data_IF_228537508550
#
_entry.id   IF_228537508550
#
_cell.length_a   1.000
_cell.length_b   1.000
_cell.length_c   1.000
_cell.angle_alpha   90.00
_cell.angle_beta   90.00
_cell.angle_gamma   90.00
#
_symmetry.space_group_name_H-M   'P 1'
#
loop_
_entity.id
_entity.type
_entity.pdbx_description
1 polymer ?
#
# COMPACT_ATOMS: atom_id res chain seq x y z
N UNK A 1 -4.28 11.54 -11.91
CA UNK A 1 -3.37 12.48 -12.64
C UNK A 1 -2.15 12.98 -11.41
N UNK A 2 -0.91 13.23 -11.70
CA UNK A 2 -0.32 13.21 -10.01
C UNK A 2 -0.40 14.89 -9.83
N UNK A 3 -0.79 14.89 -8.36
CA UNK A 3 -0.97 16.44 -7.92
C UNK A 3 0.20 16.74 -7.49
N UNK A 4 1.68 16.12 -7.44
CA UNK A 4 2.80 16.77 -7.44
C UNK A 4 3.25 18.08 -8.75
N UNK A 5 3.28 19.12 -8.15
CA UNK A 5 4.08 20.32 -8.87
C UNK A 5 4.55 19.93 -10.52
N UNK A 6 4.04 20.27 -11.45
CA UNK A 6 4.51 20.24 -12.52
C UNK A 6 6.07 20.11 -12.75
N UNK A 7 7.39 21.03 -11.73
CA UNK A 7 8.15 20.98 -11.94
C UNK A 7 8.81 20.20 -11.40
N UNK A 8 8.25 19.40 -10.48
CA UNK A 8 9.09 17.95 -9.87
C UNK A 8 8.80 16.50 -10.57
N UNK A 9 7.88 17.32 -11.82
CA UNK A 9 8.35 15.60 -12.74
C UNK A 9 9.22 15.13 -13.13
N UNK A 10 9.17 14.15 -13.34
CA UNK A 10 10.50 13.25 -13.44
C UNK A 10 10.56 13.70 -15.18
N UNK A 11 11.98 14.16 -15.39
CA UNK A 11 12.41 14.06 -16.91
C UNK A 11 13.00 12.51 -17.19
N UNK A 12 12.64 11.55 -18.68
CA UNK A 12 12.83 11.39 -19.16
C UNK A 12 14.72 11.24 -19.42
N UNK A 13 15.50 10.30 -19.41
CA UNK A 13 16.78 10.08 -19.80
C UNK A 13 17.16 10.86 -21.31
N UNK A 14 16.32 11.16 -22.46
CA UNK A 14 16.29 11.55 -23.52
C UNK A 14 16.37 13.26 -23.31
N UNK A 15 15.08 13.41 -22.50
CA UNK A 15 14.76 14.93 -21.99
C UNK A 15 15.44 15.19 -21.46
N UNK A 16 16.40 14.98 -20.61
CA UNK A 16 17.91 15.41 -19.90
C UNK A 16 19.13 15.51 -20.31
N UNK A 17 19.22 14.46 -21.25
CA UNK A 17 20.62 14.49 -22.15
C UNK A 17 20.17 15.93 -23.29
N UNK A 18 19.20 15.70 -23.69
CA UNK A 18 18.70 17.19 -24.64
C UNK A 18 18.64 18.59 -23.60
N UNK A 19 18.35 18.73 -22.78
CA UNK A 19 18.67 19.84 -21.77
C UNK A 19 19.61 20.00 -21.67
N UNK A 20 20.70 19.20 -21.22
CA UNK A 20 22.22 18.81 -20.74
C UNK A 20 23.21 19.55 -22.08
N UNK A 21 22.90 19.03 -23.31
CA UNK A 21 23.03 19.43 -24.26
C UNK A 21 22.95 20.73 -24.87
N UNK A 22 21.89 21.26 -25.12
CA UNK A 22 21.36 22.49 -25.05
C UNK A 22 22.16 23.02 -24.33
N UNK A 23 21.96 23.20 -23.04
CA UNK A 23 22.68 24.08 -22.01
C UNK A 23 24.31 24.19 -21.99
N UNK A 24 25.10 22.79 -22.28
CA UNK A 24 26.31 22.71 -22.70
C UNK A 24 27.09 23.74 -24.20
N UNK A 25 25.93 23.57 -24.71
CA UNK A 25 26.39 25.06 -26.04
C UNK A 25 26.11 26.36 -26.02
N UNK A 26 25.18 26.62 -24.84
CA UNK A 26 24.98 27.44 -24.57
C UNK A 26 26.02 28.66 -23.52
N UNK A 27 26.70 27.09 -22.67
CA UNK A 27 27.86 27.87 -21.97
C UNK A 27 29.18 28.04 -22.56
N UNK A 28 29.37 26.44 -23.22
CA UNK A 28 30.41 26.40 -24.42
C UNK A 28 31.16 27.34 -25.20
N UNK A 29 30.18 27.87 -25.98
CA UNK A 29 29.75 28.92 -26.85
C UNK A 29 30.29 30.69 -26.22
N UNK A 30 30.29 30.36 -25.48
CA UNK A 30 30.70 31.71 -24.79
C UNK A 30 32.56 32.05 -24.06
N UNK A 31 33.16 31.17 -24.93
CA UNK A 31 34.83 30.72 -25.29
C UNK A 31 34.63 30.80 -26.80
N UNK A 32 35.34 31.72 -27.15
CA UNK A 32 35.56 32.15 -28.49
C UNK A 32 35.53 31.11 -29.91
N UNK A 33 35.90 29.89 -29.43
CA UNK A 33 35.88 28.94 -30.25
C UNK A 33 34.53 27.78 -30.10
N UNK A 34 33.67 27.76 -31.09
CA UNK A 34 32.54 26.86 -31.32
C UNK A 34 33.06 25.53 -31.05
N UNK A 35 32.98 24.84 -29.99
CA UNK A 35 32.95 23.58 -29.81
C UNK A 35 32.84 22.69 -30.88
N UNK A 36 33.92 21.66 -31.69
CA UNK A 36 33.72 20.72 -32.64
C UNK A 36 32.91 19.96 -32.57
N UNK A 37 32.24 19.90 -31.55
CA UNK A 37 31.36 18.86 -30.79
C UNK A 37 30.36 18.86 -30.83
N UNK A 38 29.40 18.02 -31.31
CA UNK A 38 28.04 18.17 -31.20
C UNK A 38 27.00 17.14 -31.08
N UNK A 39 26.62 17.36 -29.70
CA UNK A 39 26.24 16.44 -29.13
C UNK A 39 25.03 15.61 -29.26
N UNK A 40 24.01 16.22 -30.10
CA UNK A 40 22.96 16.34 -30.53
C UNK A 40 22.84 15.89 -31.93
N UNK A 41 23.99 16.35 -33.01
CA UNK A 41 24.01 15.56 -34.17
C UNK A 41 23.85 13.49 -34.19
N UNK A 42 22.87 13.42 -34.86
CA UNK A 42 22.94 11.63 -34.24
C UNK A 42 23.13 11.27 -35.77
N UNK A 43 23.43 11.55 -36.85
CA UNK A 43 23.55 11.65 -38.26
C UNK A 43 25.03 10.07 -38.46
N UNK A 44 25.53 10.06 -37.82
CA UNK A 44 26.75 8.56 -37.68
C UNK A 44 27.33 7.74 -36.73
N UNK A 45 27.11 6.54 -36.44
CA UNK A 45 27.42 5.52 -36.10
C UNK A 45 29.24 5.07 -35.40
N UNK A 46 29.91 6.54 -36.30
CA UNK A 46 31.46 5.74 -36.25
C UNK A 46 32.12 7.48 -35.74
N UNK A 47 31.72 7.89 -35.25
CA UNK A 47 32.44 9.49 -34.42
C UNK A 47 32.08 8.90 -32.70
N UNK A 48 33.30 8.04 -32.36
CA UNK A 48 33.51 8.76 -30.55
C UNK A 48 33.72 9.56 -30.43
N UNK A 49 32.62 10.39 -29.55
CA UNK A 49 32.85 11.44 -29.11
C UNK A 49 32.75 11.30 -27.78
N UNK A 50 33.82 11.69 -26.69
CA UNK A 50 34.35 11.59 -25.16
C UNK A 50 33.17 12.55 -24.25
N UNK A 51 33.10 13.52 -25.23
CA UNK A 51 32.09 14.42 -24.79
C UNK A 51 30.59 14.21 -24.29
N UNK A 52 30.29 13.37 -25.73
CA UNK A 52 28.76 12.92 -25.85
C UNK A 52 28.85 11.73 -24.57
N UNK A 53 29.76 10.98 -24.68
CA UNK A 53 29.40 9.55 -23.76
C UNK A 53 29.30 10.06 -21.78
N UNK A 54 30.36 11.68 -21.82
CA UNK A 54 29.74 12.33 -20.42
C UNK A 54 28.63 12.64 -20.50
N UNK A 55 28.14 13.25 -21.24
CA UNK A 55 26.47 14.00 -20.86
C UNK A 55 25.90 12.68 -21.11
N UNK A 56 26.07 11.61 -21.60
CA UNK A 56 24.95 10.39 -21.48
C UNK A 56 25.30 10.10 -20.20
N UNK A 57 26.23 9.75 -19.51
CA UNK A 57 26.85 9.13 -18.31
C UNK A 57 26.34 10.38 -17.16
N UNK A 58 26.08 11.35 -17.21
CA UNK A 58 25.33 12.32 -16.29
C UNK A 58 24.35 12.54 -16.82
N UNK A 59 23.39 12.97 -17.53
CA UNK A 59 21.88 12.38 -17.99
C UNK A 59 21.31 11.10 -17.18
N UNK A 60 22.48 10.22 -17.35
CA UNK A 60 21.93 8.60 -16.89
C UNK A 60 21.39 8.97 -14.89
N UNK A 61 23.09 9.48 -14.31
CA UNK A 61 22.92 9.49 -13.01
C UNK A 61 21.88 10.85 -12.37
N UNK A 62 21.79 11.54 -13.49
CA UNK A 62 20.40 12.81 -12.88
C UNK A 62 19.15 12.05 -13.31
N UNK A 63 18.61 11.24 -14.07
CA UNK A 63 17.99 10.44 -14.37
C UNK A 63 17.33 9.76 -12.86
N UNK A 64 18.13 8.40 -12.56
CA UNK A 64 18.27 8.00 -11.69
C UNK A 64 18.13 8.60 -9.98
N UNK A 65 18.30 9.80 -10.44
CA UNK A 65 18.49 10.37 -8.57
C UNK A 65 17.20 11.16 -8.93
N UNK A 66 16.47 11.42 -9.85
CA UNK A 66 15.33 12.89 -10.20
C UNK A 66 14.10 11.92 -9.71
N UNK A 67 14.18 10.50 -10.25
CA UNK A 67 13.16 9.56 -10.15
C UNK A 67 12.78 9.07 -8.68
N UNK A 68 13.82 9.10 -8.50
CA UNK A 68 13.97 8.85 -6.61
C UNK A 68 13.48 10.30 -5.67
N UNK A 69 13.93 11.38 -6.38
CA UNK A 69 13.45 12.78 -6.07
C UNK A 69 11.62 12.62 -6.30
N UNK A 70 11.22 12.22 -7.23
CA UNK A 70 9.87 12.44 -7.39
C UNK A 70 8.65 10.99 -6.23
N UNK A 71 9.77 10.07 -6.54
CA UNK A 71 9.06 9.33 -5.45
C UNK A 71 8.98 9.49 -4.06
N UNK A 72 10.30 10.07 -3.83
CA UNK A 72 9.78 10.79 -2.29
C UNK A 72 9.00 12.06 -2.38
N UNK A 73 9.03 12.84 -3.03
CA UNK A 73 7.94 13.93 -3.04
C UNK A 73 6.42 13.31 -3.20
N UNK A 74 6.22 12.29 -3.96
CA UNK A 74 5.08 11.41 -4.18
C UNK A 74 4.03 11.27 -2.79
N UNK A 75 5.25 10.89 -1.63
CA UNK A 75 5.09 10.33 -0.54
C UNK A 75 4.61 11.59 0.30
N UNK A 76 4.90 13.07 0.04
CA UNK A 76 4.28 13.93 0.68
C UNK A 76 3.02 14.64 0.28
N UNK A 77 2.48 13.65 -0.47
CA UNK A 77 0.79 14.17 -0.43
C UNK A 77 -0.06 13.03 -0.85
N UNK A 78 -1.35 13.24 0.27
CA UNK A 78 -2.00 11.75 0.67
C UNK A 78 -2.75 11.05 -0.60
N UNK A 79 -3.08 11.89 -1.97
CA UNK A 79 -3.71 11.07 -2.90
C UNK A 79 -2.63 10.42 -3.97
N UNK A 80 -1.25 10.63 -3.59
CA UNK A 80 -0.33 10.08 -4.26
C UNK A 80 0.63 9.16 -3.62
N UNK A 81 0.30 9.44 -2.12
CA UNK A 81 1.74 8.57 -1.29
C UNK A 81 0.90 7.00 -1.48
N UNK A 82 2.43 6.47 -1.44
CA UNK A 82 1.96 4.60 -1.82
C UNK A 82 2.40 3.64 -0.59
N UNK A 83 3.07 4.22 0.41
CA UNK A 83 3.49 3.56 1.72
C UNK A 83 2.66 3.76 2.85
N UNK A 84 2.10 2.95 3.46
CA UNK A 84 1.38 2.72 4.49
C UNK A 84 1.72 3.90 5.58
N UNK A 85 2.93 4.05 5.94
CA UNK A 85 3.32 5.04 7.11
C UNK A 85 3.75 6.57 6.54
N UNK A 86 3.78 6.69 5.35
CA UNK A 86 3.39 7.92 4.75
C UNK A 86 1.76 8.65 4.98
N UNK A 87 1.40 7.48 4.39
CA UNK A 87 -0.36 7.89 4.63
C UNK A 87 -0.99 8.01 6.10
N UNK A 88 -0.54 7.27 6.67
CA UNK A 88 -0.65 6.99 7.93
C UNK A 88 -0.11 8.46 8.65
N UNK A 89 1.08 8.89 8.73
CA UNK A 89 1.84 10.28 9.11
C UNK A 89 0.75 11.20 8.27
N UNK A 90 0.49 11.20 7.20
CA UNK A 90 -0.45 12.43 6.50
C UNK A 90 -1.89 12.61 7.14
N UNK A 91 -2.17 11.00 7.21
CA UNK A 91 -3.66 11.60 8.14
C UNK A 91 -3.55 12.10 10.17
N UNK A 92 -2.61 11.27 10.05
CA UNK A 92 -2.30 11.77 11.88
C UNK A 92 -2.34 13.21 11.63
N UNK A 93 -1.85 14.00 10.96
CA UNK A 93 -1.76 15.36 10.55
C UNK A 93 -3.25 16.14 11.10
N UNK A 94 -4.17 15.54 10.02
CA UNK A 94 -5.82 15.85 10.45
C UNK A 94 -6.29 15.20 11.43
N UNK A 95 -5.81 14.51 12.63
CA UNK A 95 -6.11 13.20 13.36
C UNK A 95 -6.89 12.41 13.63
N UNK A 96 -6.57 12.36 12.09
CA UNK A 96 -7.38 10.72 11.71
C UNK A 96 -6.05 9.60 11.95
N UNK A 97 -6.64 8.79 12.76
CA UNK A 97 -5.45 7.43 12.67
C UNK A 97 -6.76 6.23 11.80
N UNK A 98 -5.73 5.38 10.78
CA UNK A 98 -6.05 4.66 10.75
C UNK A 98 -7.03 2.97 11.87
N UNK A 99 -7.63 2.57 11.61
CA UNK A 99 -8.42 1.80 12.41
C UNK A 99 -7.04 0.22 12.91
N UNK A 100 -6.98 -0.11 13.93
CA UNK A 100 -5.89 -0.95 14.05
C UNK A 100 -6.09 -2.28 13.46
N UNK A 101 -5.93 -3.57 12.74
CA UNK A 101 -5.42 -4.74 12.85
C UNK A 101 -6.77 -5.16 13.73
N UNK A 102 -8.23 -5.00 13.71
CA UNK A 102 -9.14 -5.84 14.79
C UNK A 102 -9.66 -7.30 14.52
N UNK A 103 -9.10 -7.58 16.11
CA UNK A 103 -9.73 -8.97 15.61
C UNK A 103 -10.70 -9.69 16.13
N UNK A 104 -10.76 -10.84 14.94
CA UNK A 104 -12.50 -11.20 15.32
C UNK A 104 -13.40 -11.52 16.57
N UNK A 105 -13.75 -11.55 16.47
CA UNK A 105 -15.42 -11.04 18.22
C UNK A 105 -16.40 -11.91 17.58
N UNK A 106 -16.76 -13.15 18.48
CA UNK A 106 -17.85 -13.26 18.30
C UNK A 106 -18.78 -13.53 19.55
N UNK A 107 -19.98 -13.87 19.63
CA UNK A 107 -20.28 -14.56 20.94
C UNK A 107 -20.63 -16.10 21.14
N UNK A 108 -20.15 -16.77 21.90
CA UNK A 108 -20.53 -18.31 22.29
C UNK A 108 -21.29 -18.61 23.41
N UNK A 109 -21.88 -19.67 23.14
CA UNK A 109 -22.33 -20.16 24.43
C UNK A 109 -21.59 -20.95 25.27
N UNK A 110 -21.43 -20.80 26.68
CA UNK A 110 -20.91 -22.01 27.40
C UNK A 110 -22.02 -22.99 27.91
N UNK A 111 -21.73 -23.85 28.67
CA UNK A 111 -22.89 -24.67 29.16
C UNK A 111 -22.08 -25.23 30.17
N UNK A 112 -22.24 -25.32 31.52
CA UNK A 112 -21.38 -25.72 32.98
C UNK A 112 -22.83 -26.61 33.63
N UNK A 113 -21.71 -27.90 34.25
CA UNK A 113 -22.42 -28.65 34.53
C UNK A 113 -23.64 -28.13 36.18
N UNK A 114 -24.45 -28.97 36.52
CA UNK A 114 -25.50 -28.51 37.43
C UNK A 114 -24.75 -27.94 38.82
N UNK A 115 -23.30 -28.67 39.33
CA UNK A 115 -23.40 -28.15 40.48
C UNK A 115 -21.95 -27.30 40.15
N UNK A 116 -21.95 -26.73 39.00
CA UNK A 116 -20.39 -25.91 39.02
C UNK A 116 -20.98 -24.26 39.02
N UNK A 117 -20.54 -23.71 40.37
CA UNK A 117 -20.87 -22.38 40.22
C UNK A 117 -19.42 -22.03 40.37
N UNK A 118 -19.64 -20.63 39.62
CA UNK A 118 -18.44 -19.99 39.47
C UNK A 118 -17.86 -18.60 38.81
N UNK A 119 -16.79 -18.34 38.13
CA UNK A 119 -16.33 -17.49 37.25
C UNK A 119 -15.37 -18.59 36.15
N UNK A 120 -15.95 -17.93 34.81
CA UNK A 120 -14.82 -18.69 34.23
C UNK A 120 -13.72 -17.12 34.00
N UNK A 121 -12.41 -17.14 33.72
CA UNK A 121 -12.20 -15.89 33.64
C UNK A 121 -11.43 -15.51 32.39
N UNK A 122 -11.30 -14.33 32.12
CA UNK A 122 -11.23 -14.13 30.97
C UNK A 122 -9.66 -14.47 30.71
N UNK A 123 -9.67 -14.95 28.94
CA UNK A 123 -8.10 -14.94 28.34
C UNK A 123 -8.75 -16.62 28.17
N UNK A 124 -9.70 -17.28 28.63
CA UNK A 124 -9.99 -18.89 28.62
C UNK A 124 -10.40 -18.73 26.87
N UNK A 125 -9.13 -19.39 26.45
CA UNK A 125 -9.08 -19.94 25.23
C UNK A 125 -10.34 -21.03 24.47
N UNK A 126 -11.15 -20.85 23.46
CA UNK A 126 -11.60 -21.23 22.83
C UNK A 126 -11.21 -21.61 21.35
N UNK A 127 -11.09 -22.91 20.70
CA UNK A 127 -10.83 -22.90 19.06
C UNK A 127 -11.69 -23.19 18.53
N UNK A 128 -11.91 -22.62 17.22
CA UNK A 128 -12.58 -23.25 16.25
C UNK A 128 -12.08 -24.03 14.85
N UNK A 129 -13.34 -25.06 14.62
CA UNK A 129 -12.83 -25.76 13.79
C UNK A 129 -12.35 -25.05 12.70
N UNK A 130 -11.59 -25.93 12.05
CA UNK A 130 -11.32 -25.39 10.57
C UNK A 130 -12.33 -25.90 9.33
N UNK A 131 -12.49 -24.90 8.55
CA UNK A 131 -13.74 -25.19 7.59
C UNK A 131 -12.82 -24.87 6.10
N UNK A 132 -12.84 -25.72 4.98
CA UNK A 132 -12.04 -25.36 3.88
C UNK A 132 -10.83 -24.92 4.04
N UNK A 133 -10.83 -24.07 3.65
CA UNK A 133 -8.77 -23.40 3.64
C UNK A 133 -8.79 -22.24 4.48
N UNK A 134 -9.87 -22.15 5.29
CA UNK A 134 -9.35 -21.62 6.93
C UNK A 134 -9.46 -22.63 8.13
N UNK A 135 -7.81 -22.03 8.65
CA UNK A 135 -7.67 -22.65 9.58
C UNK A 135 -8.07 -22.34 10.72
N UNK A 136 -7.93 -23.19 11.48
CA UNK A 136 -8.45 -23.14 13.25
C UNK A 136 -7.79 -21.85 14.22
N UNK A 137 -8.56 -20.91 14.54
CA UNK A 137 -8.21 -19.85 15.03
C UNK A 137 -8.68 -20.08 16.56
N UNK A 138 -7.80 -19.80 17.41
CA UNK A 138 -7.98 -19.53 18.82
C UNK A 138 -8.13 -18.09 18.82
N UNK A 139 -9.59 -17.93 19.70
CA UNK A 139 -10.19 -17.26 20.45
C UNK A 139 -10.53 -17.07 21.99
N UNK A 140 -10.03 -16.04 22.60
CA UNK A 140 -10.37 -16.12 24.17
C UNK A 140 -11.41 -15.24 24.56
N UNK A 141 -12.08 -15.43 26.01
CA UNK A 141 -12.98 -14.70 26.33
C UNK A 141 -12.71 -13.43 27.23
N UNK A 142 -13.30 -12.33 26.59
CA UNK A 142 -13.00 -10.66 26.57
C UNK A 142 -13.24 -10.52 27.86
N UNK A 143 -13.94 -11.26 28.90
CA UNK A 143 -14.04 -10.80 29.76
C UNK A 143 -14.59 -11.70 31.28
N UNK A 144 -14.66 -11.58 32.13
CA UNK A 144 -15.01 -12.72 32.91
C UNK A 144 -16.47 -13.37 32.89
N UNK A 145 -16.94 -14.58 32.86
CA UNK A 145 -18.24 -14.95 32.83
C UNK A 145 -18.61 -15.69 34.02
N UNK A 146 -19.83 -14.95 34.58
CA UNK A 146 -19.97 -15.78 35.64
C UNK A 146 -21.27 -16.61 35.27
N UNK A 147 -20.52 -17.93 35.89
CA UNK A 147 -21.38 -19.41 35.70
C UNK A 147 -22.33 -19.72 36.26
N UNK A 148 -24.05 -19.49 35.54
CA UNK A 148 -25.16 -20.31 36.37
C UNK A 148 -25.90 -21.08 35.81
N UNK A 149 -25.72 -22.39 36.33
CA UNK A 149 -26.55 -23.59 35.70
C UNK A 149 -27.94 -23.29 35.55
N UNK A 150 -28.19 -22.48 36.35
CA UNK A 150 -30.14 -21.73 35.34
C UNK A 150 -30.36 -21.47 34.31
N UNK A 151 -29.20 -20.91 33.72
CA UNK A 151 -29.35 -20.01 32.52
C UNK A 151 -28.56 -20.77 31.65
N UNK A 152 -27.57 -22.24 31.55
CA UNK A 152 -28.02 -22.91 30.44
C UNK A 152 -28.66 -23.03 29.39
N UNK A 153 -30.20 -23.45 29.52
CA UNK A 153 -31.07 -22.92 28.99
C UNK A 153 -31.77 -21.81 27.94
N UNK A 154 -31.66 -20.83 28.20
CA UNK A 154 -31.44 -19.99 28.33
C UNK A 154 -30.71 -19.42 26.33
N UNK A 155 -31.83 -19.70 25.54
CA UNK A 155 -30.94 -19.25 23.96
C UNK A 155 -30.92 -18.04 24.32
N UNK A 156 -29.79 -17.42 23.53
CA UNK A 156 -29.64 -15.88 23.22
C UNK A 156 -30.52 -15.51 22.07
N UNK A 157 -30.69 -14.21 22.13
CA UNK A 157 -31.43 -13.73 20.83
C UNK A 157 -30.33 -13.06 20.30
N UNK A 158 -29.67 -13.81 19.22
CA UNK A 158 -29.20 -13.32 17.67
C UNK A 158 -29.95 -12.27 16.78
N UNK A 159 -29.87 -10.86 17.07
CA UNK A 159 -30.57 -9.95 15.89
C UNK A 159 -30.14 -10.90 14.39
N UNK A 160 -30.73 -10.34 13.34
CA UNK A 160 -30.54 -10.96 12.43
C UNK A 160 -29.16 -10.55 11.84
N UNK A 161 -28.07 -10.77 11.27
CA UNK A 161 -26.85 -10.08 10.26
C UNK A 161 -27.22 -9.58 9.82
N UNK A 162 -27.09 -7.86 9.64
CA UNK A 162 -27.40 -6.98 9.13
C UNK A 162 -26.57 -7.74 7.44
N UNK A 163 -27.13 -8.29 6.61
CA UNK A 163 -26.95 -8.55 5.21
C UNK A 163 -25.61 -8.61 4.84
N UNK A 164 -25.20 -9.74 4.80
CA UNK A 164 -24.73 -10.32 3.55
C UNK A 164 -25.50 -10.47 2.40
N UNK A 165 -25.52 -9.39 1.49
CA UNK A 165 -26.17 -9.49 0.48
C UNK A 165 -25.49 -10.94 -0.77
N UNK A 166 -27.09 -11.77 -0.71
CA UNK A 166 -26.73 -13.30 -1.43
C UNK A 166 -26.62 -12.70 -2.79
N UNK A 167 -25.68 -12.16 -3.23
CA UNK A 167 -25.52 -11.86 -4.28
C UNK A 167 -25.98 -13.62 -5.26
N UNK A 168 -27.45 -14.00 -5.74
CA UNK A 168 -27.98 -15.35 -6.62
C UNK A 168 -27.67 -14.82 -7.53
N UNK A 169 -26.66 -15.94 -8.09
CA UNK A 169 -25.69 -16.24 -9.22
C UNK A 169 -27.24 -17.60 -9.49
N UNK A 170 -28.26 -17.18 -10.38
CA UNK A 170 -28.92 -18.25 -10.81
C UNK A 170 -28.29 -19.05 -11.94
N UNK A 171 -27.54 -20.31 -11.21
CA UNK A 171 -27.24 -21.49 -12.04
C UNK A 171 -28.36 -21.73 -12.45
N UNK A 172 -28.87 -21.93 -13.69
CA UNK A 172 -29.75 -23.14 -14.43
C UNK A 172 -29.15 -23.66 -14.79
N UNK A 173 -29.05 -25.09 -13.97
CA UNK A 173 -28.64 -26.38 -14.43
C UNK A 173 -30.15 -26.92 -15.23
N UNK A 174 -29.60 -27.51 -16.35
CA UNK A 174 -30.69 -27.62 -17.11
C UNK A 174 -30.44 -29.15 -17.69
N UNK A 175 -31.27 -30.41 -16.89
CA UNK A 175 -30.80 -31.54 -17.32
C UNK A 175 -30.82 -32.44 -18.62
N UNK A 176 -30.21 -32.87 -18.44
CA UNK A 176 -29.95 -33.97 -20.25
C UNK A 176 -28.85 -35.18 -19.57
#
# INVERSE_FOLDING_TARGET
>A
MSRVPSTHQALTHEQLRTRLGESARIVFSRLDEAPTWNPLAYAAPSSVDLGRGLLDSVALALHVLWTYQQAWAEEGFLATARLEDSVSRLLGHIGYRPSPGTAAVGLQHFRCKANVRGTLPAGTAVSSAAEGEEAAAIFETLAPLRLLPELNELRAFLPPRAGVGTGTGAGTGTGG
#
